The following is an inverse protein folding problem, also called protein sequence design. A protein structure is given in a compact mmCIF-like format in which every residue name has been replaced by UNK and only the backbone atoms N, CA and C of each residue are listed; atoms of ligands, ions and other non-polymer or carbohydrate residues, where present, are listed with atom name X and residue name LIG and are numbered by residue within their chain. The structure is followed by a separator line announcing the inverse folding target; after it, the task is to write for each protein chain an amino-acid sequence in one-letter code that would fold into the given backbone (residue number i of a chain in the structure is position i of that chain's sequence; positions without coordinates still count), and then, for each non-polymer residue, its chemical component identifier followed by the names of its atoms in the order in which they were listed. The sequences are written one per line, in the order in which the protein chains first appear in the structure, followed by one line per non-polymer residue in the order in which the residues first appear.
data_IF_488840217617
#
_entry.id   IF_488840217617
#
_cell.length_a   1.000
_cell.length_b   1.000
_cell.length_c   1.000
_cell.angle_alpha   90.00
_cell.angle_beta   90.00
_cell.angle_gamma   90.00
#
_symmetry.space_group_name_H-M   'P 1'
#
loop_
_entity.id
_entity.type
_entity.pdbx_description
1 polymer ?
#
# COMPACT_ATOMS: atom_id res chain seq x y z
N UNK A 1 22.59 14.08 -4.20
CA UNK A 1 21.80 14.55 -4.13
C UNK A 1 20.58 14.36 -3.54
N UNK A 2 20.28 14.99 -2.13
CA UNK A 2 18.96 14.61 -2.06
C UNK A 2 17.16 14.81 -2.74
N UNK A 3 16.68 13.91 -2.60
CA UNK A 3 15.70 13.86 -3.57
C UNK A 3 14.46 14.56 -2.19
N UNK A 4 13.88 15.50 -2.68
CA UNK A 4 13.11 16.09 -2.22
C UNK A 4 11.40 15.06 -2.27
N UNK A 5 11.03 14.28 -1.86
CA UNK A 5 9.65 13.74 -1.30
C UNK A 5 8.52 14.28 -0.50
N UNK A 6 7.60 14.18 -1.30
CA UNK A 6 6.36 15.23 -0.59
C UNK A 6 5.33 13.98 -0.42
N UNK A 7 5.32 13.42 0.93
CA UNK A 7 4.08 12.71 1.13
C UNK A 7 2.57 13.24 1.84
N UNK A 8 1.71 13.07 1.29
CA UNK A 8 0.66 13.55 1.62
C UNK A 8 -0.25 12.87 1.47
N UNK A 9 -1.73 13.27 1.63
CA UNK A 9 -2.99 12.64 1.48
C UNK A 9 -3.89 12.19 0.09
N UNK A 10 -3.78 11.63 -0.51
CA UNK A 10 -4.16 11.60 -1.65
C UNK A 10 -5.76 11.86 -1.39
N UNK A 11 -6.13 12.76 -3.11
CA UNK A 11 -7.27 13.13 -3.38
C UNK A 11 -7.59 12.59 -4.92
N UNK A 12 -8.98 12.80 -4.82
CA UNK A 12 -9.43 12.37 -6.34
C UNK A 12 -8.70 12.82 -7.37
N UNK A 13 -8.39 14.12 -7.63
CA UNK A 13 -7.15 14.22 -8.39
C UNK A 13 -6.21 13.09 -8.86
N UNK A 14 -5.38 12.32 -8.29
CA UNK A 14 -4.44 11.76 -7.68
C UNK A 14 -5.14 10.27 -8.27
N UNK A 15 -5.77 10.36 -8.85
CA UNK A 15 -6.50 8.65 -9.34
C UNK A 15 -5.64 8.26 -10.28
N UNK A 16 -5.65 9.06 -11.47
CA UNK A 16 -4.92 8.56 -12.85
C UNK A 16 -3.55 7.79 -12.39
N UNK A 17 -2.62 9.25 -11.38
CA UNK A 17 -1.45 8.64 -10.97
C UNK A 17 -0.89 7.37 -10.00
N UNK A 18 -2.13 7.23 -9.63
CA UNK A 18 -2.41 6.10 -8.08
C UNK A 18 -2.46 4.82 -9.56
N UNK A 19 -3.22 4.52 -10.19
CA UNK A 19 -3.96 3.97 -11.26
C UNK A 19 -2.45 3.72 -12.05
N UNK A 20 -2.04 4.34 -12.55
CA UNK A 20 -0.65 3.91 -13.31
C UNK A 20 0.18 2.74 -12.62
N UNK A 21 0.82 3.40 -11.17
CA UNK A 21 1.26 2.44 -10.80
C UNK A 21 0.97 1.31 -10.17
N UNK A 22 -0.11 1.20 -9.61
CA UNK A 22 -1.22 -0.22 -9.50
C UNK A 22 -1.39 -0.67 -10.68
N UNK A 23 -1.52 -0.31 -12.22
CA UNK A 23 -1.60 -1.07 -12.96
C UNK A 23 -0.26 -2.20 -13.66
N UNK A 24 1.14 -1.16 -13.21
CA UNK A 24 2.32 -1.46 -13.63
C UNK A 24 3.05 -2.47 -12.59
N UNK A 25 2.61 -2.40 -11.27
CA UNK A 25 2.78 -3.48 -10.09
C UNK A 25 2.15 -4.71 -10.30
N UNK A 26 0.71 -4.38 -10.41
CA UNK A 26 0.38 -5.85 -10.37
C UNK A 26 -0.21 -5.91 -11.40
N UNK A 27 -0.65 -5.48 -12.59
CA UNK A 27 -0.81 -6.24 -14.09
C UNK A 27 -2.25 -6.56 -13.70
N UNK A 28 -3.15 -7.99 -13.98
CA UNK A 28 -3.97 -8.47 -13.97
C UNK A 28 -4.24 -8.61 -12.81
N UNK A 29 -3.82 -8.42 -11.41
CA UNK A 29 -4.18 -8.61 -10.19
C UNK A 29 -4.50 -7.13 -9.77
N UNK A 30 -4.70 -6.30 -10.60
CA UNK A 30 -4.84 -4.83 -10.26
C UNK A 30 -6.14 -4.39 -9.47
N UNK A 31 -6.42 -3.66 -8.62
CA UNK A 31 -8.00 -3.33 -7.83
C UNK A 31 -7.92 -2.38 -9.06
N UNK A 32 -9.59 -2.00 -9.29
CA UNK A 32 -10.35 -1.13 -10.19
C UNK A 32 -10.38 0.20 -9.66
N UNK A 33 -10.60 0.73 -10.60
CA UNK A 33 -10.75 2.54 -10.62
C UNK A 33 -11.27 3.35 -9.73
N UNK A 34 -12.37 2.59 -9.27
CA UNK A 34 -13.70 2.42 -8.56
C UNK A 34 -13.99 2.16 -7.15
N UNK A 35 -12.88 1.17 -6.75
CA UNK A 35 -12.28 0.68 -5.71
C UNK A 35 -11.46 2.13 -5.36
N UNK A 36 -10.49 2.61 -6.17
CA UNK A 36 -9.85 3.68 -5.70
C UNK A 36 -10.23 4.84 -5.47
N UNK A 37 -11.23 4.87 -5.98
CA UNK A 37 -11.84 6.08 -5.75
C UNK A 37 -12.94 5.55 -4.55
N UNK A 38 -13.59 4.60 -4.06
CA UNK A 38 -13.95 4.56 -2.75
C UNK A 38 -13.20 4.43 -1.48
N UNK A 39 -11.73 4.04 -1.76
CA UNK A 39 -10.61 3.91 -0.61
C UNK A 39 -9.90 5.45 -0.40
N UNK A 40 -10.13 6.79 -1.69
CA UNK A 40 -9.65 7.89 -1.22
C UNK A 40 -10.83 8.61 -0.52
N UNK A 41 -12.16 8.43 -0.83
CA UNK A 41 -13.01 9.53 -0.79
C UNK A 41 -13.96 9.37 0.13
N UNK A 42 -14.64 7.84 0.53
CA UNK A 42 -15.17 7.29 1.60
C UNK A 42 -14.90 6.69 2.64
N UNK A 43 -14.05 5.61 2.32
CA UNK A 43 -13.50 4.29 3.31
C UNK A 43 -12.81 5.11 4.07
N UNK A 44 -13.28 4.07 5.71
CA UNK A 44 -12.43 4.61 7.10
C UNK A 44 -10.97 4.69 6.50
N UNK A 45 -9.82 5.61 7.09
CA UNK A 45 -8.62 4.95 6.67
C UNK A 45 -7.49 6.27 6.61
N UNK A 46 -6.66 5.71 5.78
CA UNK A 46 -6.02 6.73 4.96
C UNK A 46 -5.05 6.20 4.01
N UNK A 47 -5.45 7.69 3.05
CA UNK A 47 -4.57 7.08 1.60
C UNK A 47 -3.20 7.96 1.69
N UNK A 48 -1.80 7.57 1.57
CA UNK A 48 -1.01 7.96 1.54
C UNK A 48 -0.10 8.18 -0.23
N UNK A 49 -0.23 9.22 -0.63
CA UNK A 49 0.48 9.32 -1.66
C UNK A 49 2.11 9.92 -1.62
N UNK A 50 3.06 9.48 -2.19
CA UNK A 50 4.38 10.31 -1.86
C UNK A 50 4.72 10.97 -3.40
N UNK A 51 5.14 12.02 -3.78
CA UNK A 51 5.18 12.91 -5.09
C UNK A 51 6.85 13.28 -5.39
N UNK A 52 7.56 13.00 -6.46
CA UNK A 52 8.72 13.33 -6.42
C UNK A 52 8.54 14.33 -7.79
N UNK A 53 8.83 15.53 -7.73
CA UNK A 53 8.94 16.63 -8.91
C UNK A 53 7.46 16.46 -9.23
N UNK A 54 6.70 16.69 -8.90
CA UNK A 54 5.26 16.29 -9.25
C UNK A 54 4.40 15.48 -10.05
N UNK A 55 5.15 14.42 -9.94
CA UNK A 55 4.91 12.94 -9.96
C UNK A 55 4.66 12.08 -8.76
N UNK A 56 3.20 11.32 -9.11
CA UNK A 56 3.13 10.27 -8.18
C UNK A 56 4.42 9.02 -8.10
N UNK A 57 5.01 9.05 -7.25
CA UNK A 57 5.89 7.86 -7.33
C UNK A 57 6.17 6.38 -6.21
N UNK A 58 4.56 6.71 -5.48
CA UNK A 58 4.31 5.59 -4.63
C UNK A 58 3.00 6.06 -3.98
N UNK A 59 2.38 4.66 -3.34
CA UNK A 59 1.17 5.24 -2.34
C UNK A 59 1.36 4.23 -1.52
N UNK A 60 0.25 3.74 -0.40
CA UNK A 60 -0.27 2.86 0.42
C UNK A 60 -1.66 3.36 0.70
N UNK A 61 -2.54 2.23 1.07
CA UNK A 61 -3.79 2.64 1.17
C UNK A 61 -4.04 2.25 2.38
N UNK A 62 -4.68 2.65 3.27
CA UNK A 62 -4.37 1.91 4.64
C UNK A 62 -6.33 1.89 4.86
N UNK A 63 -6.54 0.97 5.56
CA UNK A 63 -8.24 0.90 5.77
C UNK A 63 -8.48 0.15 7.14
N UNK A 64 -9.64 0.88 7.76
CA UNK A 64 -9.99 0.56 8.92
C UNK A 64 -11.39 -0.07 8.84
N UNK A 65 -11.35 -0.99 9.94
CA UNK A 65 -12.35 -2.02 9.73
C UNK A 65 -13.33 -1.90 10.98
N UNK A 66 -14.54 -1.93 11.05
CA UNK A 66 -15.39 -1.50 12.18
C UNK A 66 -15.79 -3.06 12.55
N UNK A 67 -15.02 -3.86 12.55
CA UNK A 67 -15.23 -5.38 13.04
C UNK A 67 -14.34 -5.60 13.72
N UNK A 68 -12.86 -5.16 13.39
CA UNK A 68 -11.38 -5.06 14.19
C UNK A 68 -10.87 -3.76 14.35
N UNK A 69 -10.00 -3.55 15.81
CA UNK A 69 -9.53 -2.84 15.76
C UNK A 69 -8.22 -2.66 15.36
N UNK A 70 -7.91 -3.63 14.24
CA UNK A 70 -6.62 -3.62 13.39
C UNK A 70 -6.89 -2.74 12.40
N UNK A 71 -5.58 -2.20 11.76
CA UNK A 71 -5.36 -1.14 10.38
C UNK A 71 -4.87 -2.46 9.79
N UNK A 72 -5.80 -2.03 8.15
CA UNK A 72 -5.15 -3.22 7.27
C UNK A 72 -4.19 -2.35 6.06
N UNK A 73 -3.09 -2.70 5.75
CA UNK A 73 -2.59 -2.01 4.45
C UNK A 73 -3.47 -3.03 3.32
N UNK A 74 -4.16 -2.08 2.55
CA UNK A 74 -5.02 -2.75 1.38
C UNK A 74 -4.23 -2.43 0.24
N UNK A 75 -3.39 -1.69 -0.02
CA UNK A 75 -2.40 -2.14 -1.27
C UNK A 75 -1.29 -0.86 -0.97
N UNK A 76 -0.31 -1.18 -1.27
CA UNK A 76 1.03 -0.67 -0.86
C UNK A 76 1.79 -0.71 -2.43
N UNK A 77 2.14 0.34 -3.03
CA UNK A 77 3.05 -0.02 -4.23
C UNK A 77 4.15 1.31 -4.64
N UNK A 78 5.55 0.80 -5.31
CA UNK A 78 6.45 1.96 -5.66
C UNK A 78 6.49 1.54 -6.89
N UNK A 79 6.45 2.90 -7.64
CA UNK A 79 6.54 3.05 -9.61
C UNK A 79 8.01 2.66 -9.68
N UNK A 80 7.88 1.22 -10.13
CA UNK A 80 9.08 0.43 -10.75
C UNK A 80 10.67 0.93 -11.04
N UNK A 81 10.12 2.56 -11.79
CA UNK A 81 11.93 3.33 -11.46
C UNK A 81 11.95 4.15 -10.46
N UNK A 82 11.84 3.74 -8.94
CA UNK A 82 11.93 4.32 -7.84
C UNK A 82 11.72 3.28 -6.75
N UNK A 83 12.05 1.82 -7.23
CA UNK A 83 12.43 1.34 -6.22
C UNK A 83 13.99 1.36 -6.14
N UNK A 84 14.55 1.02 -4.90
CA UNK A 84 15.97 1.07 -4.18
C UNK A 84 15.83 2.07 -3.67
N UNK A 85 15.09 3.23 -3.63
CA UNK A 85 15.21 4.82 -2.90
C UNK A 85 14.45 4.27 -1.97
N UNK A 86 13.96 3.26 -0.68
CA UNK A 86 13.94 2.94 0.53
C UNK A 86 12.17 3.62 0.66
N UNK A 87 11.62 4.07 -0.62
CA UNK A 87 9.96 4.35 -0.35
C UNK A 87 9.13 3.43 -0.10
N UNK A 88 9.37 2.06 0.08
CA UNK A 88 8.60 1.02 0.77
C UNK A 88 8.15 0.98 2.01
N UNK A 89 9.90 1.34 2.64
CA UNK A 89 10.31 1.69 4.12
C UNK A 89 9.32 2.80 4.99
N UNK A 90 9.26 4.13 4.21
CA UNK A 90 9.43 4.92 4.08
C UNK A 90 7.58 4.85 4.28
N UNK A 91 7.21 4.01 3.91
CA UNK A 91 5.46 3.80 3.53
C UNK A 91 5.16 3.22 4.47
N UNK A 92 5.82 2.12 5.13
CA UNK A 92 5.46 1.14 6.17
C UNK A 92 5.67 2.19 7.51
N UNK A 93 6.78 3.18 7.88
CA UNK A 93 6.91 3.86 8.83
C UNK A 93 5.77 4.89 9.27
N UNK A 94 4.89 5.50 7.86
CA UNK A 94 4.15 6.31 7.76
C UNK A 94 2.89 5.24 8.32
N UNK A 95 2.78 4.17 7.70
CA UNK A 95 1.51 3.48 8.28
C UNK A 95 1.77 3.11 9.92
N UNK A 96 2.75 2.30 10.26
CA UNK A 96 3.06 2.50 11.67
C UNK A 96 2.82 3.75 11.99
N UNK A 97 3.00 4.59 12.91
CA UNK A 97 2.53 6.37 12.64
C UNK A 97 1.44 6.17 12.79
N UNK A 98 0.43 6.13 11.77
CA UNK A 98 -0.67 6.37 11.82
C UNK A 98 -1.49 5.28 12.51
N UNK A 99 -1.14 4.08 12.89
CA UNK A 99 -1.44 2.92 13.54
C UNK A 99 -1.13 3.59 15.43
N UNK A 100 -0.33 3.97 15.24
CA UNK A 100 0.01 4.64 17.29
C UNK A 100 -0.80 6.05 17.02
N UNK A 101 -1.18 6.82 16.52
CA UNK A 101 -1.98 7.84 16.47
C UNK A 101 -3.28 7.78 17.01
N UNK A 102 -3.47 6.08 15.97
CA UNK A 102 -5.19 5.84 16.29
C UNK A 102 -5.75 4.52 16.90
N UNK A 103 -4.30 4.32 17.41
CA UNK A 103 -4.60 3.37 18.61
C UNK A 103 -5.12 2.22 18.21
N UNK A 104 -4.68 1.90 16.47
CA UNK A 104 -4.58 0.02 16.31
C UNK A 104 -3.54 -0.94 16.66
N UNK A 105 -3.67 -1.79 17.15
CA UNK A 105 -2.73 -2.86 17.91
C UNK A 105 -2.37 -3.65 17.22
N UNK A 106 -2.49 -3.93 15.90
CA UNK A 106 -2.54 -4.53 14.83
C UNK A 106 -2.10 -3.54 13.53
N UNK A 107 -1.49 -4.35 12.58
CA UNK A 107 -1.36 -3.68 11.09
C UNK A 107 -1.23 -5.36 10.40
N UNK A 108 -2.25 -5.49 9.72
CA UNK A 108 -2.05 -6.92 8.71
C UNK A 108 -2.50 -5.98 7.07
N UNK A 109 -2.03 -7.68 6.51
CA UNK A 109 -1.75 -6.98 4.77
C UNK A 109 -1.88 -8.42 4.19
N UNK A 110 -2.13 -9.04 2.87
CA UNK A 110 -2.45 -10.02 2.59
C UNK A 110 -1.41 -9.68 0.88
N UNK A 111 -0.26 -10.52 0.96
CA UNK A 111 0.61 -10.55 -0.05
C UNK A 111 1.01 -11.56 -0.81
N UNK A 112 1.28 -11.25 -1.87
CA UNK A 112 1.68 -12.74 -2.73
C UNK A 112 2.80 -13.27 -2.33
N UNK A 113 2.41 -14.36 -2.46
CA UNK A 113 3.69 -15.60 -2.16
C UNK A 113 4.74 -15.85 -2.84
N UNK A 114 4.38 -15.11 -3.76
CA UNK A 114 5.00 -15.26 -5.35
C UNK A 114 6.03 -13.48 -5.74
N UNK A 115 5.97 -12.81 -4.78
CA UNK A 115 6.34 -11.58 -4.52
C UNK A 115 7.42 -11.03 -3.55
N UNK A 116 8.99 -12.00 -3.92
CA UNK A 116 9.75 -12.23 -2.48
C UNK A 116 10.30 -10.64 -2.09
N UNK A 117 10.32 -9.72 -3.26
CA UNK A 117 10.45 -8.42 -2.39
C UNK A 117 10.06 -7.74 -1.61
N UNK A 118 8.22 -7.53 -1.89
CA UNK A 118 7.30 -7.26 -1.23
C UNK A 118 7.47 -7.93 0.55
N UNK A 119 7.65 -9.48 0.04
CA UNK A 119 8.44 -10.90 1.88
C UNK A 119 8.75 -9.86 2.42
N UNK A 120 10.18 -9.79 1.53
CA UNK A 120 11.45 -9.18 1.88
C UNK A 120 11.55 -8.01 2.93
N UNK A 121 10.57 -7.12 2.49
CA UNK A 121 9.90 -5.71 3.44
C UNK A 121 9.16 -5.86 4.48
N UNK A 122 8.39 -6.91 4.41
CA UNK A 122 7.52 -7.46 5.14
C UNK A 122 7.97 -8.14 6.40
N UNK A 123 8.92 -8.83 6.29
CA UNK A 123 9.79 -9.31 7.19
C UNK A 123 10.97 -9.08 7.84
N UNK A 124 11.27 -7.94 7.61
CA UNK A 124 12.79 -6.77 7.88
C UNK A 124 11.48 -5.95 8.65
N UNK A 125 9.86 -5.68 8.34
CA UNK A 125 9.43 -4.75 9.60
C UNK A 125 8.67 -5.83 10.16
N UNK A 126 8.91 -7.41 10.80
CA UNK A 126 8.95 -7.99 11.44
C UNK A 126 7.34 -8.20 11.66
N UNK A 127 6.81 -8.37 9.95
CA UNK A 127 5.08 -8.88 9.79
C UNK A 127 5.67 -10.20 9.91
N UNK A 128 4.98 -11.30 10.46
CA UNK A 128 4.76 -12.81 10.50
C UNK A 128 3.69 -13.04 9.84
N UNK A 129 3.67 -14.31 8.88
CA UNK A 129 2.70 -14.96 8.17
C UNK A 129 1.83 -15.51 9.10
N UNK A 130 0.15 -15.09 9.42
CA UNK A 130 -0.58 -15.85 10.09
C UNK A 130 -1.17 -17.09 9.36
N UNK A 131 -1.52 -17.58 7.95
CA UNK A 131 -2.00 -18.23 7.01
C UNK A 131 -1.55 -17.77 5.84
N UNK A 132 -1.70 -19.14 5.10
CA UNK A 132 -2.28 -19.09 3.72
C UNK A 132 -3.38 -19.14 2.78
N UNK A 133 -3.48 -17.74 2.13
CA UNK A 133 -5.21 -18.11 1.28
C UNK A 133 -4.51 -18.30 0.31
N UNK A 134 -5.56 -19.99 0.25
CA UNK A 134 -5.43 -20.24 -1.74
C UNK A 134 -5.86 -19.52 -2.57
N UNK A 135 -5.36 -19.40 -3.91
CA UNK A 135 -6.14 -19.05 -5.28
C UNK A 135 -6.03 -17.52 -4.70
N UNK A 136 -6.00 -16.74 -3.84
CA UNK A 136 -6.04 -15.24 -3.70
C UNK A 136 -6.42 -14.42 -5.03
N UNK A 137 -5.09 -14.56 -5.92
CA UNK A 137 -4.99 -13.99 -6.79
C UNK A 137 -6.00 -14.61 -8.15
N UNK A 138 -5.96 -13.48 -8.79
CA UNK A 138 -6.25 -14.03 -10.36
C UNK A 138 -5.61 -14.68 -11.19
N UNK A 139 -4.46 -15.24 -11.06
CA UNK A 139 -3.47 -16.27 -11.36
C UNK A 139 -3.23 -17.67 -10.69
N UNK A 140 -3.93 -17.62 -9.55
CA UNK A 140 -3.92 -18.84 -8.96
C UNK A 140 -3.28 -19.05 -7.88
N UNK A 141 -2.41 -17.84 -7.99
CA UNK A 141 -1.50 -17.47 -6.63
C UNK A 141 -2.04 -17.62 -5.61
N UNK A 142 -1.29 -17.70 -4.37
CA UNK A 142 -1.53 -17.63 -2.72
C UNK A 142 -1.06 -16.69 -2.44
N UNK A 143 -1.95 -16.14 -1.03
CA UNK A 143 -1.41 -15.04 -0.13
C UNK A 143 -1.19 -15.31 0.71
#
# INVERSE_FOLDING_TARGET
MEQEIITRQATRADLDGIMRIETSCFGPDSFSKKQFVYLITKAKGMFYIVEYQERIVAYVSLLQNDHTPNLRIYSLAVHPGFRRQKLGQHLIDKTIEFARQHNHPKITLEVNVSNPAALRLYQKNKFEPVRTINNYYADGSNA
#
